data_IF_600145344969
#
_entry.id   IF_600145344969
#
_cell.length_a   1.000
_cell.length_b   1.000
_cell.length_c   1.000
_cell.angle_alpha   90.00
_cell.angle_beta   90.00
_cell.angle_gamma   90.00
#
_symmetry.space_group_name_H-M   'P 1'
#
loop_
_entity.id
_entity.type
_entity.pdbx_description
1 polymer ?
#
# COMPACT_ATOMS: atom_id res chain seq x y z
N UNK A 1 -1.93 0.73 -1.67
CA UNK A 1 -3.60 -0.31 -1.73
C UNK A 1 -4.05 0.74 -3.00
N UNK A 2 -4.40 2.64 -2.73
CA UNK A 2 -4.73 3.01 -4.04
C UNK A 2 -4.50 2.92 -5.41
N UNK A 3 -2.95 3.89 -5.28
CA UNK A 3 -2.29 3.44 -6.74
C UNK A 3 -2.03 2.38 -7.33
N UNK A 4 -2.28 0.98 -6.77
CA UNK A 4 -2.68 0.11 -7.13
C UNK A 4 -3.73 -0.11 -8.13
N UNK A 5 -4.69 0.11 -7.36
CA UNK A 5 -6.15 0.59 -7.19
C UNK A 5 -6.35 1.07 -8.74
N UNK A 6 -5.90 2.38 -8.47
CA UNK A 6 -5.84 3.66 -10.03
C UNK A 6 -5.03 2.72 -11.33
N UNK A 7 -3.66 2.16 -11.02
CA UNK A 7 -2.94 1.69 -11.75
C UNK A 7 -4.00 0.44 -12.72
N UNK A 8 -4.61 -0.06 -11.91
CA UNK A 8 -5.35 -1.37 -12.65
C UNK A 8 -6.37 -0.98 -13.35
N UNK A 9 -6.95 0.07 -12.61
CA UNK A 9 -8.46 1.03 -13.67
C UNK A 9 -8.21 1.13 -14.82
N UNK A 10 -6.65 2.33 -15.04
CA UNK A 10 -6.34 3.02 -16.13
C UNK A 10 -5.95 1.65 -17.04
N UNK A 11 -5.06 0.54 -16.51
CA UNK A 11 -4.32 -0.22 -17.21
C UNK A 11 -5.43 -1.22 -17.93
N UNK A 12 -6.32 -1.60 -17.34
CA UNK A 12 -7.51 -2.83 -17.69
C UNK A 12 -8.14 -1.58 -19.06
N UNK A 13 -9.00 -0.20 -18.46
CA UNK A 13 -9.44 0.26 -19.21
C UNK A 13 -8.95 0.29 -20.85
N UNK A 14 -7.43 0.29 -20.58
CA UNK A 14 -6.40 1.03 -22.04
C UNK A 14 -6.44 0.27 -22.56
N UNK A 15 -6.29 -1.20 -22.22
CA UNK A 15 -5.61 -2.68 -22.70
C UNK A 15 -7.19 -2.94 -23.48
N UNK A 16 -8.38 -2.38 -22.70
CA UNK A 16 -9.77 -2.45 -23.51
C UNK A 16 -10.19 -1.38 -25.12
N UNK A 17 -8.90 -1.04 -24.75
CA UNK A 17 -8.92 0.29 -26.15
C UNK A 17 -9.90 1.11 -25.78
N UNK A 18 -10.02 2.01 -24.48
CA UNK A 18 -10.36 2.71 -23.46
C UNK A 18 -10.11 3.80 -23.81
N UNK A 19 -10.25 5.14 -24.77
CA UNK A 19 -9.17 6.26 -24.39
C UNK A 19 -8.96 6.67 -23.38
N UNK A 20 -7.17 7.53 -22.91
CA UNK A 20 -6.58 7.11 -21.85
C UNK A 20 -7.76 8.70 -20.81
N UNK A 21 -8.06 9.92 -21.75
CA UNK A 21 -9.07 10.45 -21.03
C UNK A 21 -10.00 10.93 -20.15
N UNK A 22 -10.95 9.17 -20.70
CA UNK A 22 -12.11 8.58 -20.63
C UNK A 22 -11.63 7.74 -19.25
N UNK A 23 -10.59 6.87 -19.44
CA UNK A 23 -9.99 5.99 -18.69
C UNK A 23 -9.53 6.71 -16.95
N UNK A 24 -8.89 7.99 -17.43
CA UNK A 24 -8.27 8.97 -16.01
C UNK A 24 -10.09 9.60 -15.18
N UNK A 25 -11.01 10.19 -16.57
CA UNK A 25 -12.75 9.80 -15.80
C UNK A 25 -13.20 8.76 -14.95
N UNK A 26 -12.89 7.58 -15.13
CA UNK A 26 -13.31 6.44 -14.77
C UNK A 26 -12.67 6.17 -13.53
N UNK A 27 -11.03 6.27 -13.53
CA UNK A 27 -10.08 5.81 -12.68
C UNK A 27 -10.32 6.91 -10.98
N UNK A 28 -10.61 8.30 -11.68
CA UNK A 28 -11.41 9.45 -10.30
C UNK A 28 -12.80 8.93 -10.10
N UNK A 29 -13.68 8.10 -10.28
CA UNK A 29 -14.96 7.42 -9.65
C UNK A 29 -14.64 6.55 -8.50
N UNK A 30 -13.61 5.84 -9.33
CA UNK A 30 -13.30 4.57 -8.28
C UNK A 30 -12.39 4.78 -7.24
N UNK A 31 -11.51 6.33 -6.89
CA UNK A 31 -10.41 6.48 -5.95
C UNK A 31 -11.65 6.92 -4.90
N UNK A 32 -11.45 6.25 -3.44
CA UNK A 32 -12.04 6.91 -2.21
C UNK A 32 -11.61 8.54 -1.80
N UNK A 33 -10.04 8.46 -2.22
CA UNK A 33 -9.53 9.84 -1.43
C UNK A 33 -9.84 10.78 -2.40
N UNK A 34 -10.21 12.14 -1.72
CA UNK A 34 -10.30 13.17 -2.48
C UNK A 34 -8.99 13.30 -2.85
N UNK A 35 -7.72 13.51 -2.24
CA UNK A 35 -6.67 14.09 -2.67
C UNK A 35 -6.59 13.49 -3.70
N UNK A 36 -6.49 12.08 -4.23
CA UNK A 36 -5.85 11.62 -5.55
C UNK A 36 -7.06 11.88 -6.55
N UNK A 37 -8.55 12.35 -6.16
CA UNK A 37 -9.22 12.12 -7.22
C UNK A 37 -9.25 14.11 -7.68
N UNK A 38 -8.51 15.22 -6.75
CA UNK A 38 -7.91 16.66 -7.50
C UNK A 38 -6.42 15.86 -7.79
N UNK A 39 -5.98 14.91 -7.61
CA UNK A 39 -4.41 15.10 -8.59
C UNK A 39 -4.86 14.21 -10.01
N UNK A 40 -5.85 13.36 -9.83
CA UNK A 40 -6.31 13.00 -11.16
C UNK A 40 -7.10 13.64 -11.75
N UNK A 41 -7.90 14.93 -11.70
CA UNK A 41 -7.94 15.82 -12.38
C UNK A 41 -7.26 16.66 -12.96
N UNK A 42 -6.50 17.23 -11.96
CA UNK A 42 -4.68 17.76 -12.68
C UNK A 42 -4.01 17.04 -13.49
N UNK A 43 -3.92 15.73 -13.37
CA UNK A 43 -3.49 15.01 -14.75
C UNK A 43 -4.39 15.18 -15.67
N UNK A 44 -5.35 15.11 -15.51
CA UNK A 44 -6.21 15.14 -16.98
C UNK A 44 -6.05 15.98 -17.48
N UNK A 45 -6.56 17.06 -16.89
CA UNK A 45 -6.35 18.52 -17.44
C UNK A 45 -4.82 18.29 -18.50
N UNK A 46 -3.46 17.83 -17.99
CA UNK A 46 -2.31 18.35 -18.31
C UNK A 46 -2.04 17.13 -19.12
N UNK A 47 -2.71 16.03 -19.55
CA UNK A 47 -2.90 14.96 -20.60
C UNK A 47 -3.94 15.31 -21.62
N UNK A 48 -4.83 16.49 -21.50
CA UNK A 48 -5.55 17.40 -22.71
C UNK A 48 -4.88 18.00 -23.12
N UNK A 49 -3.72 18.99 -22.15
CA UNK A 49 -2.78 19.55 -23.15
C UNK A 49 -1.80 19.21 -23.75
N UNK A 50 -1.49 17.53 -23.85
CA UNK A 50 -0.43 16.74 -24.76
C UNK A 50 0.58 16.58 -24.09
N UNK A 51 0.57 16.68 -22.67
CA UNK A 51 1.62 16.21 -21.66
C UNK A 51 1.63 14.80 -21.27
N UNK A 52 2.87 14.10 -21.46
CA UNK A 52 2.34 12.91 -20.76
C UNK A 52 2.37 12.55 -19.34
N UNK A 53 1.33 11.38 -18.93
CA UNK A 53 1.05 11.04 -18.37
C UNK A 53 1.53 10.79 -17.01
N UNK A 54 3.64 9.78 -16.92
CA UNK A 54 3.82 10.39 -15.24
C UNK A 54 4.09 11.44 -15.18
N UNK A 55 4.41 12.68 -16.30
CA UNK A 55 4.65 13.57 -15.98
C UNK A 55 3.86 13.97 -15.32
N UNK A 56 2.40 13.94 -15.72
CA UNK A 56 1.31 15.26 -15.13
C UNK A 56 0.98 14.05 -13.86
N UNK A 57 1.13 12.86 -13.46
CA UNK A 57 0.72 12.50 -12.12
C UNK A 57 2.10 12.56 -11.19
N UNK A 58 3.11 12.91 -11.82
CA UNK A 58 4.16 13.49 -10.93
C UNK A 58 3.96 14.81 -9.92
N UNK A 59 3.54 15.80 -11.02
CA UNK A 59 2.85 17.11 -10.31
C UNK A 59 2.11 17.01 -9.08
N UNK A 60 1.50 15.96 -9.03
CA UNK A 60 0.63 16.55 -7.84
C UNK A 60 1.41 15.36 -6.76
N UNK A 61 2.73 14.67 -7.04
CA UNK A 61 3.51 14.67 -5.86
C UNK A 61 2.35 13.12 -4.76
N UNK A 62 1.55 12.88 -5.07
CA UNK A 62 0.82 11.57 -4.53
C UNK A 62 1.05 10.31 -5.36
N UNK A 63 1.69 10.16 -6.00
CA UNK A 63 2.16 8.99 -6.76
C UNK A 63 3.94 8.50 -6.17
N UNK A 64 4.34 7.47 -5.78
CA UNK A 64 5.57 6.37 -5.25
C UNK A 64 6.45 6.95 -6.79
N UNK A 65 7.56 7.16 -6.53
CA UNK A 65 8.62 7.42 -7.37
C UNK A 65 8.39 5.98 -8.74
N UNK A 66 8.21 4.66 -8.49
CA UNK A 66 8.31 3.59 -8.68
C UNK A 66 7.39 3.51 -9.71
N UNK A 67 6.10 3.93 -9.56
CA UNK A 67 5.36 3.72 -10.27
C UNK A 67 5.13 4.84 -11.34
N UNK A 68 5.84 5.83 -11.04
CA UNK A 68 5.50 7.13 -12.04
C UNK A 68 6.90 6.77 -13.08
N UNK A 69 7.67 5.80 -12.43
CA UNK A 69 9.10 5.23 -13.47
C UNK A 69 8.35 4.53 -14.61
N UNK A 70 7.65 3.63 -13.77
CA UNK A 70 7.32 2.80 -14.31
C UNK A 70 6.18 3.32 -15.83
N UNK A 71 4.99 3.98 -15.18
CA UNK A 71 4.61 4.77 -16.26
C UNK A 71 5.24 5.27 -17.11
N UNK A 72 5.99 5.63 -17.12
CA UNK A 72 7.23 6.98 -18.01
C UNK A 72 7.69 5.70 -19.08
N UNK A 73 8.30 4.50 -18.41
CA UNK A 73 8.82 3.80 -19.75
C UNK A 73 7.39 2.63 -20.41
N UNK A 74 6.85 3.02 -19.28
CA UNK A 74 5.09 2.53 -20.55
C UNK A 74 4.77 3.23 -21.57
N UNK A 75 5.03 4.73 -21.11
CA UNK A 75 4.76 5.79 -22.55
C UNK A 75 5.78 6.26 -23.00
N UNK A 76 7.04 5.95 -23.23
CA UNK A 76 7.94 5.80 -23.89
C UNK A 76 8.27 4.05 -24.74
N UNK A 77 7.55 3.24 -24.55
CA UNK A 77 7.73 2.29 -25.18
C UNK A 77 6.09 1.74 -26.31
N UNK A 78 5.35 2.65 -25.79
CA UNK A 78 4.05 2.73 -26.41
C UNK A 78 3.20 1.82 -25.95
N UNK A 79 3.33 0.74 -24.24
CA UNK A 79 3.20 -0.32 -23.98
C UNK A 79 2.12 0.81 -22.28
N UNK A 80 1.96 1.37 -22.31
CA UNK A 80 1.27 1.96 -21.22
C UNK A 80 0.23 0.89 -20.46
N UNK A 81 -0.49 0.49 -21.35
CA UNK A 81 -1.87 -0.58 -20.80
C UNK A 81 -1.14 -1.38 -19.75
N UNK A 82 0.17 -2.54 -20.10
CA UNK A 82 0.03 -3.78 -19.81
C UNK A 82 1.53 -2.86 -18.51
N UNK A 83 1.58 -1.74 -19.08
CA UNK A 83 3.34 -1.29 -17.52
C UNK A 83 2.31 -0.48 -16.60
N UNK A 84 1.20 -0.25 -16.59
CA UNK A 84 -0.31 0.31 -15.46
C UNK A 84 -0.39 -0.99 -15.05
N UNK A 85 -0.84 -2.03 -15.73
CA UNK A 85 -1.25 -3.49 -14.99
C UNK A 85 -0.09 -3.80 -14.60
N UNK A 86 1.42 -4.02 -14.50
CA UNK A 86 2.09 -4.07 -13.59
C UNK A 86 2.60 -3.59 -12.28
N UNK A 87 2.16 -2.05 -12.48
CA UNK A 87 2.14 -1.14 -11.38
C UNK A 87 1.44 -1.52 -10.76
N UNK A 88 0.19 -2.42 -10.95
CA UNK A 88 -0.85 -2.76 -9.97
C UNK A 88 -0.68 -4.11 -9.59
N UNK A 89 -0.20 -4.91 -10.06
CA UNK A 89 0.23 -6.11 -9.34
C UNK A 89 1.46 -5.98 -8.35
N UNK A 90 2.54 -4.86 -8.95
CA UNK A 90 3.51 -4.36 -8.06
C UNK A 90 2.86 -4.26 -6.83
N UNK A 91 2.16 -3.07 -6.58
CA UNK A 91 2.00 -2.25 -5.12
C UNK A 91 1.10 -3.52 -4.69
N UNK A 92 0.01 -4.18 -5.21
CA UNK A 92 -0.62 -5.32 -4.71
C UNK A 92 -0.29 -6.37 -3.91
N UNK A 93 1.10 -6.76 -4.34
CA UNK A 93 1.97 -7.58 -3.93
C UNK A 93 2.68 -6.94 -2.84
N UNK A 94 3.09 -5.39 -3.29
CA UNK A 94 4.10 -5.18 -2.23
C UNK A 94 3.15 -4.98 -0.86
N UNK A 95 1.99 -4.41 -0.77
CA UNK A 95 0.84 -4.48 0.54
C UNK A 95 0.48 -5.67 1.25
N UNK A 96 0.47 -6.62 0.29
CA UNK A 96 0.51 -7.51 0.65
C UNK A 96 1.37 -8.28 1.50
N UNK A 97 3.18 -8.24 1.32
CA UNK A 97 3.94 -8.75 1.84
C UNK A 97 4.17 -7.91 3.01
N UNK A 98 3.83 -6.50 3.13
CA UNK A 98 3.82 -5.98 4.51
C UNK A 98 2.62 -6.53 5.70
N UNK A 99 1.68 -6.64 4.81
CA UNK A 99 0.70 -7.25 5.93
C UNK A 99 1.54 -8.75 6.73
N UNK A 100 1.47 -9.46 6.01
CA UNK A 100 2.15 -10.60 6.27
C UNK A 100 3.56 -10.30 7.19
N UNK A 101 4.10 -9.69 6.63
CA UNK A 101 5.79 -9.12 7.95
C UNK A 101 4.83 -8.33 8.99
N UNK A 102 4.07 -7.73 8.84
CA UNK A 102 3.17 -7.26 10.26
C UNK A 102 2.81 -8.35 11.23
N UNK A 103 1.89 -9.36 10.60
CA UNK A 103 1.67 -10.58 11.00
C UNK A 103 2.67 -11.07 11.61
N UNK A 104 3.84 -11.85 10.73
CA UNK A 104 4.81 -12.53 11.31
C UNK A 104 5.39 -11.72 12.25
N UNK A 105 5.45 -10.33 12.74
CA UNK A 105 6.29 -10.00 13.87
C UNK A 105 5.31 -9.94 15.08
N UNK A 106 3.70 -9.74 14.48
CA UNK A 106 2.92 -9.71 15.75
C UNK A 106 2.85 -10.65 16.77
N UNK A 107 3.08 -12.21 16.08
CA UNK A 107 3.22 -13.09 16.50
C UNK A 107 4.22 -13.30 17.80
N UNK A 108 5.46 -13.08 17.53
CA UNK A 108 6.20 -13.44 18.60
C UNK A 108 6.35 -11.99 19.35
N UNK A 109 5.50 -11.10 19.62
CA UNK A 109 5.48 -10.12 20.53
C UNK A 109 4.41 -10.50 20.85
N UNK A 110 3.22 -11.07 20.65
CA UNK A 110 2.25 -11.62 21.45
C UNK A 110 2.86 -12.69 22.67
N UNK A 111 3.76 -13.31 22.11
CA UNK A 111 4.65 -14.54 23.14
C UNK A 111 5.35 -14.37 24.21
N UNK A 112 5.75 -12.92 23.72
CA UNK A 112 7.00 -12.25 24.70
C UNK A 112 5.87 -11.30 26.06
N UNK A 113 4.88 -11.21 25.18
CA UNK A 113 4.16 -10.42 26.34
C UNK A 113 2.90 -11.57 27.34
N UNK A 114 2.89 -12.80 26.21
CA UNK A 114 2.53 -13.91 27.34
C UNK A 114 3.60 -14.29 28.34
N UNK A 115 4.78 -14.73 27.91
CA UNK A 115 5.64 -15.26 28.70
C UNK A 115 6.34 -13.67 30.16
N UNK A 116 5.73 -12.87 29.61
CA UNK A 116 6.44 -11.87 30.76
C UNK A 116 4.91 -12.00 31.81
N UNK A 117 4.22 -12.30 31.57
CA UNK A 117 2.90 -12.10 32.46
C UNK A 117 2.63 -13.68 32.78
N UNK A 118 2.90 -14.52 32.46
CA UNK A 118 3.15 -16.00 33.18
C UNK A 118 4.25 -15.67 34.38
N UNK A 119 5.78 -15.35 33.89
CA UNK A 119 6.68 -15.31 34.51
C UNK A 119 6.54 -14.41 35.86
N UNK A 120 5.73 -13.22 35.39
CA UNK A 120 5.04 -12.15 36.54
C UNK A 120 4.08 -12.95 37.88
N UNK A 121 2.99 -13.75 36.88
CA UNK A 121 2.37 -14.45 37.95
C UNK A 121 2.63 -15.41 38.77
N UNK A 122 4.04 -15.99 38.35
CA UNK A 122 4.66 -17.12 39.30
C UNK A 122 5.14 -16.39 40.07
N UNK A 123 6.41 -15.73 39.83
CA UNK A 123 6.94 -15.04 40.90
C UNK A 123 5.94 -14.16 41.84
N UNK A 124 4.86 -13.38 41.60
CA UNK A 124 3.84 -13.11 42.37
C UNK A 124 3.64 -14.12 43.82
N UNK A 125 3.61 -15.55 43.40
CA UNK A 125 2.59 -16.48 44.35
C UNK A 125 4.28 -17.10 44.83
N UNK A 126 5.19 -17.02 44.17
CA UNK A 126 6.44 -18.01 44.57
C UNK A 126 7.27 -17.48 45.89
N UNK A 127 7.26 -16.05 45.62
CA UNK A 127 7.84 -15.18 46.44
C UNK A 127 7.32 -15.05 48.22
N UNK A 128 6.16 -15.12 47.94
CA UNK A 128 5.52 -14.80 49.50
C UNK A 128 5.53 -16.40 50.30
N UNK A 129 5.65 -17.69 49.24
CA UNK A 129 5.48 -18.72 49.93
C UNK A 129 6.36 -19.63 50.26
N UNK A 130 7.68 -18.86 49.62
CA UNK A 130 9.53 -19.20 50.30
C UNK A 130 9.39 -18.21 51.24
N UNK A 131 9.16 -17.03 51.15
CA UNK A 131 8.92 -16.06 52.94
C UNK A 131 8.63 -17.20 54.34
N UNK A 132 7.01 -17.18 53.51
CA UNK A 132 6.18 -18.36 54.61
C UNK A 132 7.47 -19.23 55.35
N UNK A 133 7.71 -20.11 54.24
CA UNK A 133 9.11 -21.20 54.39
C UNK A 133 9.89 -21.02 55.51
N UNK A 134 10.35 -19.84 55.46
CA UNK A 134 12.04 -19.75 56.00
C UNK A 134 11.45 -19.02 57.68
N UNK A 135 10.21 -18.98 57.79
CA UNK A 135 9.69 -18.26 58.84
C UNK A 135 9.54 -19.53 60.33
N UNK A 136 9.36 -20.62 59.23
CA UNK A 136 8.66 -21.73 59.83
C UNK A 136 9.96 -22.74 60.34
N UNK A 137 11.32 -22.04 60.21
CA UNK A 137 12.57 -23.18 60.63
C UNK A 137 12.87 -21.97 61.54
#
# INVERSE_FOLDING_TARGET
METARIARTLGTLLKNGVPLLTSLGIARQVTGNKALDLALAQASEQVKEGAGLSFALAQAQRFPRLALQMVQVGEEAGQLDTMLLKVADTFELESRRAIDRLLAALVPALTIVMTVMVAFIMAAILLPMLDLTSHIQ
#
